data_IF_994933793359
#
_entry.id   IF_994933793359
#
_cell.length_a   1.000
_cell.length_b   1.000
_cell.length_c   1.000
_cell.angle_alpha   90.00
_cell.angle_beta   90.00
_cell.angle_gamma   90.00
#
_symmetry.space_group_name_H-M   'P 1'
#
loop_
_entity.id
_entity.type
_entity.pdbx_description
1 polymer ?
#
# COMPACT_ATOMS: atom_id res chain seq x y z
N UNK A 1 21.01 -7.91 -10.26
CA UNK A 1 20.51 -9.16 -10.80
C UNK A 1 19.06 -8.38 -11.09
N UNK A 2 18.32 -9.06 -12.59
CA UNK A 2 17.34 -8.04 -13.08
C UNK A 2 16.22 -9.94 -12.74
N UNK A 3 14.96 -8.87 -11.76
CA UNK A 3 14.17 -9.91 -11.29
C UNK A 3 13.12 -10.39 -12.74
N UNK A 4 12.89 -11.35 -12.79
CA UNK A 4 12.19 -11.96 -13.68
C UNK A 4 10.62 -12.34 -13.21
N UNK A 5 9.65 -11.71 -13.74
CA UNK A 5 8.42 -11.76 -13.48
C UNK A 5 7.78 -13.05 -14.48
N UNK A 6 6.90 -14.16 -14.10
CA UNK A 6 5.92 -14.55 -14.84
C UNK A 6 4.46 -14.28 -14.58
N UNK A 7 3.96 -13.79 -15.28
CA UNK A 7 2.42 -13.41 -15.19
C UNK A 7 1.65 -14.24 -15.99
N UNK A 8 0.81 -14.67 -15.85
CA UNK A 8 -0.15 -15.22 -16.06
C UNK A 8 -0.96 -14.60 -17.09
N UNK A 9 -1.74 -15.18 -17.74
CA UNK A 9 -2.55 -14.42 -18.45
C UNK A 9 -4.06 -13.73 -17.92
N UNK A 10 -3.95 -12.08 -17.82
CA UNK A 10 -4.91 -11.70 -16.53
C UNK A 10 -6.17 -11.91 -16.59
N UNK A 11 -7.06 -12.65 -17.57
CA UNK A 11 -8.11 -13.54 -17.32
C UNK A 11 -8.09 -14.87 -15.84
N UNK A 12 -7.15 -15.60 -16.20
CA UNK A 12 -6.30 -16.39 -15.15
C UNK A 12 -6.92 -15.82 -13.72
N UNK A 13 -5.92 -15.04 -13.23
CA UNK A 13 -6.42 -14.25 -12.04
C UNK A 13 -7.98 -13.85 -11.84
N UNK A 14 -8.51 -13.25 -12.73
CA UNK A 14 -10.19 -13.08 -12.71
C UNK A 14 -10.82 -14.22 -12.16
N UNK A 15 -11.03 -14.97 -12.89
CA UNK A 15 -11.08 -16.41 -13.13
C UNK A 15 -11.06 -17.10 -11.55
N UNK A 16 -10.14 -16.68 -11.22
CA UNK A 16 -9.89 -17.93 -9.91
C UNK A 16 -11.25 -17.10 -8.26
N UNK A 17 -11.30 -16.02 -8.88
CA UNK A 17 -12.48 -15.28 -8.06
C UNK A 17 -11.42 -14.96 -6.54
N UNK A 18 -10.44 -14.90 -6.34
CA UNK A 18 -8.99 -14.99 -4.73
C UNK A 18 -9.35 -13.73 -5.02
N UNK A 19 -8.60 -12.88 -5.48
CA UNK A 19 -8.63 -11.47 -5.62
C UNK A 19 -10.17 -10.07 -5.39
N UNK A 20 -11.39 -11.25 -5.42
CA UNK A 20 -12.71 -10.27 -5.69
C UNK A 20 -13.42 -10.17 -6.88
N UNK A 21 -14.26 -9.20 -7.36
CA UNK A 21 -14.64 -9.45 -8.61
C UNK A 21 -13.98 -8.10 -8.78
N UNK A 22 -13.32 -8.22 -10.09
CA UNK A 22 -13.00 -7.36 -11.10
C UNK A 22 -12.81 -7.58 -12.41
N UNK A 23 -12.21 -6.32 -13.16
CA UNK A 23 -12.14 -6.94 -14.98
C UNK A 23 -11.10 -6.26 -15.70
N UNK A 24 -10.54 -6.89 -16.72
CA UNK A 24 -9.08 -6.50 -17.16
C UNK A 24 -9.63 -5.07 -17.90
N UNK A 25 -8.34 -4.48 -17.95
CA UNK A 25 -8.76 -3.17 -18.57
C UNK A 25 -9.12 -2.93 -20.39
N UNK A 26 -9.01 -4.13 -20.80
CA UNK A 26 -8.71 -4.47 -22.14
C UNK A 26 -10.02 -4.99 -22.43
N UNK A 27 -11.07 -5.67 -21.54
CA UNK A 27 -12.13 -6.37 -21.52
C UNK A 27 -13.51 -5.21 -22.39
N UNK A 28 -13.69 -5.33 -23.85
CA UNK A 28 -14.46 -4.53 -23.83
C UNK A 28 -16.13 -4.01 -23.15
N UNK A 29 -16.65 -4.97 -22.52
CA UNK A 29 -17.93 -4.74 -21.75
C UNK A 29 -17.55 -3.74 -20.70
N UNK A 30 -16.46 -3.85 -20.16
CA UNK A 30 -16.02 -2.37 -18.89
C UNK A 30 -15.42 -1.34 -18.92
N UNK A 31 -14.94 -1.39 -20.52
CA UNK A 31 -14.24 -0.15 -20.87
C UNK A 31 -14.91 1.06 -20.60
N UNK A 32 -14.79 2.22 -19.52
CA UNK A 32 -15.31 3.50 -19.96
C UNK A 32 -14.06 4.03 -19.91
N UNK A 33 -14.41 4.76 -21.71
CA UNK A 33 -13.25 5.61 -22.64
C UNK A 33 -12.54 6.91 -21.42
N UNK A 34 -11.67 6.81 -21.23
CA UNK A 34 -11.08 8.07 -20.34
C UNK A 34 -11.11 7.61 -18.42
N UNK A 35 -11.49 7.11 -18.11
CA UNK A 35 -11.53 6.71 -16.69
C UNK A 35 -10.71 5.30 -16.67
N UNK A 36 -10.55 4.40 -17.50
CA UNK A 36 -9.15 3.72 -17.85
C UNK A 36 -7.42 4.41 -18.02
N UNK A 37 -7.57 5.73 -18.49
CA UNK A 37 -6.97 6.30 -18.38
C UNK A 37 -6.57 6.84 -17.40
N UNK A 38 -7.15 7.58 -17.05
CA UNK A 38 -7.52 8.09 -15.24
C UNK A 38 -6.78 7.39 -14.41
N UNK A 39 -7.23 6.33 -14.35
CA UNK A 39 -6.92 5.38 -13.25
C UNK A 39 -5.76 5.01 -13.32
N UNK A 40 -5.19 4.37 -14.74
CA UNK A 40 -3.61 4.43 -15.19
C UNK A 40 -3.17 5.46 -14.76
N UNK A 41 -3.13 6.52 -15.14
CA UNK A 41 -1.79 7.90 -15.20
C UNK A 41 -1.98 8.35 -13.70
N UNK A 42 -2.95 7.62 -12.61
CA UNK A 42 -2.68 8.20 -11.56
C UNK A 42 -1.38 7.17 -10.86
N UNK A 43 -1.92 5.82 -11.04
CA UNK A 43 -0.50 4.84 -11.12
C UNK A 43 0.98 5.45 -11.04
N UNK A 44 0.78 5.35 -12.82
CA UNK A 44 2.12 5.92 -13.27
C UNK A 44 2.72 7.24 -13.23
N UNK A 45 1.42 8.14 -12.51
CA UNK A 45 2.57 9.30 -11.72
C UNK A 45 3.31 9.46 -10.71
N UNK A 46 2.76 8.32 -9.57
CA UNK A 46 3.62 7.80 -8.50
C UNK A 46 4.39 7.15 -8.85
N UNK A 47 4.71 6.12 -9.68
CA UNK A 47 5.79 5.53 -10.19
C UNK A 47 6.80 6.28 -10.68
N UNK A 48 6.08 7.31 -11.38
CA UNK A 48 7.65 8.14 -11.90
C UNK A 48 7.73 9.72 -10.57
N UNK A 49 6.90 9.98 -9.47
CA UNK A 49 7.76 10.39 -8.81
C UNK A 49 8.44 9.46 -7.51
N UNK A 50 8.26 8.33 -7.79
CA UNK A 50 9.08 7.71 -6.79
C UNK A 50 10.78 7.67 -7.22
N UNK A 51 10.27 7.91 -9.09
CA UNK A 51 11.83 7.11 -9.73
C UNK A 51 12.75 9.07 -9.87
N UNK A 52 11.67 10.15 -10.14
CA UNK A 52 12.09 11.59 -9.85
C UNK A 52 12.39 12.08 -8.86
N UNK A 53 11.92 12.01 -7.80
CA UNK A 53 12.29 12.18 -6.13
C UNK A 53 13.07 11.63 -5.55
N UNK A 54 13.90 10.39 -5.64
CA UNK A 54 14.68 9.60 -5.47
C UNK A 54 14.08 8.93 -4.33
N UNK A 55 12.55 8.62 -4.20
CA UNK A 55 12.12 7.97 -2.81
C UNK A 55 12.54 6.85 -2.40
N UNK A 56 13.56 6.58 -2.18
CA UNK A 56 14.31 5.24 -1.50
C UNK A 56 15.19 5.65 -0.36
N UNK A 57 14.62 6.23 0.77
CA UNK A 57 15.27 6.21 1.84
C UNK A 57 15.02 5.07 2.59
N UNK A 58 15.82 4.56 3.87
CA UNK A 58 15.40 3.50 4.33
C UNK A 58 14.27 3.14 5.20
N UNK A 59 13.20 4.06 5.68
CA UNK A 59 12.11 4.13 6.16
C UNK A 59 10.85 4.38 4.85
N UNK A 60 11.21 5.26 3.74
CA UNK A 60 10.38 6.03 2.73
C UNK A 60 9.84 4.49 1.54
N UNK A 61 10.92 3.70 1.51
CA UNK A 61 11.36 3.35 0.45
C UNK A 61 10.01 2.65 0.05
N UNK A 62 9.07 2.54 -0.78
CA UNK A 62 7.56 1.99 -0.71
C UNK A 62 6.35 2.86 -0.71
N UNK A 63 6.54 3.86 0.01
CA UNK A 63 5.66 5.28 1.00
C UNK A 63 5.73 6.12 -0.67
N UNK A 64 5.01 6.93 -0.29
CA UNK A 64 4.44 7.80 -1.20
C UNK A 64 4.24 9.13 -0.43
N UNK A 65 4.72 10.57 -0.88
CA UNK A 65 3.81 11.67 -0.51
C UNK A 65 2.76 12.05 -1.20
N UNK A 66 1.62 12.68 -0.10
CA UNK A 66 0.16 12.39 -0.35
C UNK A 66 0.14 14.53 -0.09
N UNK A 67 0.90 14.95 0.15
CA UNK A 67 0.67 16.40 0.54
C UNK A 67 1.44 17.36 -0.44
N UNK A 68 1.22 17.97 -1.43
CA UNK A 68 1.90 18.77 -2.14
C UNK A 68 1.07 20.47 -1.91
N UNK A 69 2.40 21.11 -1.79
CA UNK A 69 1.73 22.83 -1.94
C UNK A 69 1.86 23.57 -3.44
N UNK A 70 0.95 23.86 -4.03
CA UNK A 70 0.64 23.97 -4.86
C UNK A 70 1.13 25.38 -5.38
N UNK A 71 1.37 26.73 -4.41
CA UNK A 71 2.06 27.60 -4.44
C UNK A 71 3.17 27.79 -4.18
N UNK A 72 3.62 26.90 -3.68
CA UNK A 72 5.30 27.01 -3.59
C UNK A 72 6.05 26.01 -4.67
N UNK A 73 4.94 25.15 -5.32
CA UNK A 73 5.11 23.80 -6.49
C UNK A 73 6.09 23.09 -6.00
N UNK A 74 5.78 22.16 -5.05
CA UNK A 74 6.28 21.33 -3.93
C UNK A 74 5.42 20.54 -2.76
N UNK A 75 7.24 19.42 -2.90
CA UNK A 75 5.99 18.15 -1.97
C UNK A 75 6.24 18.74 -0.66
N UNK A 76 5.58 18.46 0.40
CA UNK A 76 5.91 19.58 1.92
C UNK A 76 6.68 18.41 2.75
N UNK A 77 7.83 18.14 2.30
CA UNK A 77 8.52 17.74 3.12
C UNK A 77 8.82 18.07 4.68
N UNK A 78 8.60 19.75 4.78
CA UNK A 78 8.13 20.27 5.68
C UNK A 78 7.45 19.90 6.87
N UNK A 79 6.78 18.65 6.68
CA UNK A 79 5.72 18.76 7.90
C UNK A 79 5.82 17.43 8.28
N UNK A 80 7.33 16.77 7.80
CA UNK A 80 7.69 15.65 8.20
C UNK A 80 7.02 14.11 7.65
N UNK A 81 6.68 13.09 8.42
CA UNK A 81 5.75 12.33 8.29
C UNK A 81 4.57 12.00 7.71
N UNK A 82 4.04 13.87 8.12
CA UNK A 82 2.60 13.82 8.04
C UNK A 82 2.25 14.07 6.78
N UNK A 83 3.28 13.92 6.02
CA UNK A 83 3.07 14.30 4.43
C UNK A 83 3.51 12.96 3.40
N UNK A 84 3.93 12.06 4.07
CA UNK A 84 3.92 10.63 3.19
C UNK A 84 2.38 9.76 3.97
N UNK A 85 2.36 8.97 2.85
CA UNK A 85 0.65 7.86 2.97
C UNK A 85 1.48 6.36 3.31
N UNK A 86 0.71 6.13 3.97
CA UNK A 86 0.68 4.59 3.89
C UNK A 86 -1.23 4.06 3.58
N UNK A 87 -1.24 2.72 4.41
CA UNK A 87 -2.21 1.73 4.16
C UNK A 87 -4.12 2.48 4.33
N UNK A 88 -3.63 3.72 5.14
CA UNK A 88 -5.35 4.10 5.38
C UNK A 88 -5.91 4.66 4.73
N UNK A 89 -5.44 4.97 3.07
CA UNK A 89 -6.42 4.69 2.22
C UNK A 89 -6.18 3.63 1.11
N UNK A 90 -6.12 2.46 1.86
CA UNK A 90 -6.09 0.82 0.97
C UNK A 90 -5.28 1.27 -0.28
N UNK A 91 -4.05 2.44 -0.44
CA UNK A 91 -3.24 2.33 -1.42
C UNK A 91 -2.73 0.78 -1.76
N UNK A 92 -2.32 -0.18 -1.15
CA UNK A 92 -1.32 -1.43 -1.74
C UNK A 92 -2.62 -2.05 -2.58
N UNK A 93 -4.19 -2.24 -2.03
CA UNK A 93 -4.56 -2.66 -2.45
C UNK A 93 -5.41 -2.19 -3.75
N UNK A 94 -4.77 -1.01 -3.81
CA UNK A 94 -5.70 -0.32 -5.17
C UNK A 94 -4.19 -0.85 -6.11
N UNK A 95 -2.86 -0.48 -5.74
CA UNK A 95 -1.85 -0.36 -6.67
C UNK A 95 -1.68 -1.96 -7.13
N UNK A 96 -2.35 -3.21 -6.24
CA UNK A 96 -2.31 -4.69 -6.86
C UNK A 96 -3.54 -4.69 -7.55
N UNK A 97 -4.86 -4.18 -7.54
CA UNK A 97 -5.59 -4.17 -8.43
C UNK A 97 -5.45 -3.73 -9.87
N UNK A 98 -4.66 -2.30 -9.68
CA UNK A 98 -4.74 -2.11 -11.32
C UNK A 98 -3.16 -2.72 -11.58
N UNK A 99 -2.42 -3.51 -11.05
CA UNK A 99 -1.83 -4.71 -11.76
C UNK A 99 -1.88 -5.72 -12.41
N UNK A 100 -3.45 -6.24 -11.20
CA UNK A 100 -3.54 -7.41 -12.06
C UNK A 100 -4.99 -6.65 -13.22
N UNK A 101 -5.48 -5.81 -13.43
CA UNK A 101 -6.22 -5.21 -14.48
C UNK A 101 -5.30 -4.84 -15.37
N UNK A 102 -4.31 -4.96 -15.51
CA UNK A 102 -2.66 -3.73 -16.64
C UNK A 102 -1.88 -5.21 -17.04
N UNK A 103 -1.67 -5.79 -16.03
CA UNK A 103 0.26 -6.39 -15.83
C UNK A 103 0.78 -5.83 -16.07
N UNK A 104 0.88 -4.48 -15.81
CA UNK A 104 2.19 -3.95 -15.59
C UNK A 104 3.29 -3.85 -14.78
N UNK A 105 4.79 -4.13 -15.10
CA UNK A 105 5.81 -5.06 -14.28
C UNK A 105 6.16 -3.48 -13.66
N UNK A 106 5.99 -2.13 -13.67
CA UNK A 106 6.37 -1.02 -13.29
C UNK A 106 5.24 -0.99 -11.85
N UNK A 107 4.04 -1.15 -12.38
CA UNK A 107 3.05 -1.17 -11.10
C UNK A 107 3.21 -2.35 -10.50
N UNK A 108 3.58 -3.80 -10.68
CA UNK A 108 3.93 -4.63 -9.98
C UNK A 108 4.74 -4.49 -8.85
N UNK A 109 5.97 -3.93 -9.07
CA UNK A 109 7.06 -3.30 -8.82
C UNK A 109 6.95 -2.25 -7.40
N UNK A 110 5.65 -1.61 -8.04
CA UNK A 110 6.02 -0.17 -7.06
C UNK A 110 4.63 -1.27 -6.01
N UNK A 111 3.72 -1.74 -6.34
CA UNK A 111 3.05 -2.44 -5.15
C UNK A 111 3.98 -3.11 -4.59
N UNK A 112 4.26 -4.08 -4.61
CA UNK A 112 5.50 -4.96 -3.80
C UNK A 112 5.83 -4.15 -3.04
N UNK A 113 6.82 -3.03 -3.52
CA UNK A 113 7.65 -1.63 -2.97
C UNK A 113 6.77 -1.15 -1.70
N UNK A 114 5.93 -0.61 -1.58
CA UNK A 114 4.41 -0.12 -0.60
C UNK A 114 3.81 -1.35 0.16
N UNK A 115 3.69 -2.35 -0.18
CA UNK A 115 3.36 -3.80 0.64
C UNK A 115 4.42 -3.87 1.81
N UNK A 116 5.46 -4.08 1.01
CA UNK A 116 7.13 -4.30 1.73
C UNK A 116 6.94 -3.15 2.75
N UNK A 117 6.86 -1.89 2.65
CA UNK A 117 6.73 -0.95 3.33
C UNK A 117 5.85 -0.70 4.61
N UNK A 118 4.38 -0.90 3.96
CA UNK A 118 3.51 -1.01 4.81
C UNK A 118 3.39 -2.49 6.09
N UNK A 119 3.98 -2.91 5.59
CA UNK A 119 4.38 -4.59 6.21
C UNK A 119 5.26 -4.36 7.59
N UNK A 120 6.67 -3.87 7.20
CA UNK A 120 7.73 -3.84 8.08
C UNK A 120 7.97 -2.85 8.80
N UNK A 121 7.86 -1.24 7.60
CA UNK A 121 7.88 -0.30 9.01
C UNK A 121 6.55 0.38 9.62
N UNK A 122 5.26 0.23 8.66
CA UNK A 122 3.89 0.65 9.26
C UNK A 122 3.67 0.14 10.77
N UNK A 123 4.00 -1.27 10.68
CA UNK A 123 3.19 -2.30 11.68
C UNK A 123 4.49 -2.16 13.22
N UNK A 124 3.73 -2.10 14.36
CA UNK A 124 4.64 -2.23 15.37
C UNK A 124 4.23 -3.83 15.69
N UNK A 125 5.75 -4.35 15.46
CA UNK A 125 5.77 -5.74 15.17
C UNK A 125 6.21 -6.22 16.89
N UNK A 126 6.36 -5.28 18.16
CA UNK A 126 6.88 -5.26 19.27
C UNK A 126 6.55 -4.63 20.28
N UNK A 127 5.99 -4.56 21.25
CA UNK A 127 5.84 -3.53 22.35
C UNK A 127 4.31 -3.43 22.97
N UNK A 128 4.15 -1.86 23.45
CA UNK A 128 2.88 -2.41 23.62
C UNK A 128 1.48 -1.82 22.58
N UNK A 129 1.83 -1.54 21.52
CA UNK A 129 1.61 -1.69 20.27
C UNK A 129 1.40 -2.25 19.18
N UNK A 130 1.98 -3.47 19.49
CA UNK A 130 2.28 -4.85 18.54
C UNK A 130 0.92 -4.98 17.91
N UNK A 131 1.31 -5.60 16.66
CA UNK A 131 -0.04 -5.29 15.91
C UNK A 131 -0.77 -4.16 15.45
N UNK A 132 -0.46 -3.83 16.19
CA UNK A 132 -1.19 -1.62 15.44
C UNK A 132 -0.65 -1.59 14.08
N UNK A 133 -0.98 -0.60 13.17
CA UNK A 133 -0.20 0.02 12.23
C UNK A 133 0.01 1.87 13.04
N UNK A 134 1.05 2.30 12.32
CA UNK A 134 1.13 3.16 12.69
C UNK A 134 0.91 4.34 11.31
N UNK A 135 0.02 5.90 11.53
CA UNK A 135 -0.52 6.38 11.25
C UNK A 135 0.59 7.61 10.12
N UNK A 136 0.77 7.71 8.90
CA UNK A 136 1.46 8.28 8.39
C UNK A 136 3.07 8.09 8.59
N UNK A 137 3.37 7.48 8.37
CA UNK A 137 4.97 6.81 8.03
C UNK A 137 4.99 6.30 9.38
N UNK A 138 6.37 6.35 10.09
CA UNK A 138 7.04 5.88 11.40
C UNK A 138 6.76 6.49 12.38
N UNK A 139 6.41 6.00 13.80
CA UNK A 139 6.00 6.89 14.69
C UNK A 139 6.94 7.97 15.57
N UNK A 140 7.97 8.07 15.43
CA UNK A 140 8.86 9.04 15.51
C UNK A 140 8.98 10.47 14.69
N UNK A 141 8.35 10.37 13.86
CA UNK A 141 8.52 11.35 12.62
C UNK A 141 6.84 11.51 12.07
N UNK A 142 6.06 10.67 11.82
CA UNK A 142 4.91 10.72 11.73
C UNK A 142 4.13 11.25 12.68
N UNK A 143 2.99 11.10 12.84
CA UNK A 143 1.49 10.64 13.70
C UNK A 143 1.81 9.71 14.62
N UNK A 144 1.38 10.31 16.02
CA UNK A 144 1.63 9.10 17.30
C UNK A 144 0.35 8.28 17.13
N UNK A 145 -0.66 8.01 16.30
CA UNK A 145 -1.78 7.40 16.03
C UNK A 145 -1.32 6.06 15.46
N UNK A 146 -2.14 4.90 16.44
CA UNK A 146 -2.18 4.20 16.61
C UNK A 146 -3.48 2.41 15.99
N UNK A 147 -3.48 2.26 14.80
CA UNK A 147 -4.53 2.23 14.58
C UNK A 147 -4.50 0.61 14.06
N UNK A 148 -5.70 0.08 13.79
CA UNK A 148 -5.69 -1.85 13.37
C UNK A 148 -5.72 -1.32 12.22
N UNK A 149 -6.65 -0.26 11.88
CA UNK A 149 -6.88 -0.04 10.22
C UNK A 149 -5.48 0.15 8.91
N UNK A 150 -4.58 0.33 9.83
CA UNK A 150 -3.37 0.69 8.66
C UNK A 150 -2.67 -1.05 8.82
N UNK A 151 -2.68 -1.57 9.73
CA UNK A 151 -2.31 -2.96 10.02
C UNK A 151 -2.63 -4.47 9.46
N UNK A 152 -4.47 -4.15 9.09
CA UNK A 152 -5.12 -5.24 8.67
C UNK A 152 -4.71 -5.83 7.50
N UNK A 153 -4.67 -7.34 8.07
CA UNK A 153 -4.32 -8.25 7.17
C UNK A 153 -4.72 -8.28 6.19
N UNK A 154 -5.90 -8.26 5.76
CA UNK A 154 -6.55 -7.99 4.09
C UNK A 154 -5.62 -7.10 3.10
N UNK A 155 -4.85 -6.07 3.66
CA UNK A 155 -4.10 -5.46 2.93
C UNK A 155 -3.00 -6.35 2.69
N UNK A 156 -2.57 -7.28 3.20
CA UNK A 156 -1.31 -7.64 2.44
C UNK A 156 -1.52 -8.79 1.91
N UNK A 157 -2.74 -9.42 1.58
CA UNK A 157 -3.53 -10.12 1.04
C UNK A 157 -3.13 -10.47 -0.76
N UNK A 158 -2.95 -9.69 -1.33
CA UNK A 158 -2.30 -9.80 -2.30
C UNK A 158 -1.61 -9.82 -3.00
N UNK A 159 -0.40 -9.28 -1.87
CA UNK A 159 0.99 -9.57 -2.10
C UNK A 159 1.37 -11.07 -1.87
N UNK A 160 1.01 -11.70 -0.43
CA UNK A 160 1.23 -12.86 -0.07
C UNK A 160 1.01 -13.74 -1.14
N UNK A 161 -0.36 -13.84 -1.73
CA UNK A 161 -0.89 -14.78 -3.08
C UNK A 161 0.07 -14.67 -4.31
N UNK A 162 0.01 -13.43 -5.00
CA UNK A 162 0.79 -12.84 -6.24
C UNK A 162 2.66 -13.16 -5.75
N UNK A 163 3.36 -13.16 -4.30
CA UNK A 163 4.13 -13.55 -4.83
C UNK A 163 4.74 -14.51 -3.59
N UNK A 164 3.71 -15.45 -3.00
CA UNK A 164 3.84 -16.32 -2.26
C UNK A 164 5.24 -16.28 -0.89
N UNK A 165 5.06 -14.78 -0.58
CA UNK A 165 6.38 -14.36 -0.17
C UNK A 165 5.91 -14.80 1.77
N UNK A 166 6.67 -15.47 2.33
CA UNK A 166 6.04 -16.39 3.43
C UNK A 166 6.70 -15.37 4.93
N UNK A 167 7.09 -14.29 4.39
CA UNK A 167 6.97 -12.99 5.39
C UNK A 167 6.14 -12.59 5.68
N UNK A 168 5.38 -12.09 4.48
CA UNK A 168 4.62 -11.59 4.24
C UNK A 168 3.00 -12.68 5.19
N UNK A 169 2.76 -13.90 4.80
CA UNK A 169 2.42 -14.89 5.55
C UNK A 169 2.22 -14.63 7.09
N UNK A 170 3.74 -14.76 7.65
CA UNK A 170 3.31 -14.28 9.54
C UNK A 170 3.31 -12.82 9.84
N UNK A 171 3.50 -12.12 8.70
CA UNK A 171 2.52 -10.55 9.45
C UNK A 171 1.16 -11.02 9.17
N UNK A 172 0.67 -11.58 8.79
CA UNK A 172 -0.85 -11.22 8.37
C UNK A 172 -1.01 -12.06 9.62
N UNK A 173 -0.14 -13.57 10.04
CA UNK A 173 -1.17 -14.33 10.72
C UNK A 173 -1.17 -13.19 12.33
N UNK A 174 0.37 -12.69 12.86
CA UNK A 174 0.54 -12.19 13.52
C UNK A 174 -0.61 -10.97 13.51
N UNK A 175 -1.41 -9.83 12.39
CA UNK A 175 -2.08 -8.90 13.09
C UNK A 175 -3.61 -9.23 12.70
N UNK A 176 -3.66 -10.33 12.31
CA UNK A 176 -5.61 -10.62 11.81
C UNK A 176 -6.02 -10.65 13.50
N UNK A 177 -6.16 -10.50 14.32
CA UNK A 177 -6.89 -9.88 15.45
C UNK A 177 -6.49 -8.78 16.25
N UNK A 178 -6.01 -7.83 15.08
CA UNK A 178 -5.55 -6.42 14.94
C UNK A 178 -6.73 -5.53 15.96
N UNK A 179 -7.70 -5.54 15.35
CA UNK A 179 -8.94 -4.96 15.62
C UNK A 179 -9.77 -5.35 16.92
N UNK A 180 -9.43 -6.54 17.81
CA UNK A 180 -9.93 -7.05 19.13
C UNK A 180 -8.82 -5.91 20.06
N UNK A 181 -8.10 -5.24 19.31
CA UNK A 181 -7.50 -4.43 20.29
C UNK A 181 -8.07 -3.24 20.52
N UNK A 182 -9.65 -2.98 19.89
CA UNK A 182 -10.19 -1.74 20.08
C UNK A 182 -11.01 -1.91 21.14
N UNK A 183 -11.33 -3.05 21.60
CA UNK A 183 -12.20 -3.56 22.46
C UNK A 183 -11.64 -3.26 24.13
N UNK A 184 -10.20 -2.98 23.99
CA UNK A 184 -9.86 -3.02 25.43
C UNK A 184 -9.15 -1.71 25.55
N UNK A 185 -8.57 -1.32 24.69
CA UNK A 185 -8.11 0.33 24.51
C UNK A 185 -8.51 1.25 24.23
N UNK A 186 -8.65 2.33 24.36
CA UNK A 186 -9.09 3.97 24.17
C UNK A 186 -7.80 3.77 23.23
N UNK A 187 -8.55 4.37 21.60
CA UNK A 187 -7.42 4.63 20.59
C UNK A 187 -7.02 6.27 20.82
N UNK A 188 -7.74 6.72 21.03
CA UNK A 188 -7.69 8.39 21.33
C UNK A 188 -7.33 8.34 22.42
N UNK A 189 -6.76 7.96 23.42
CA UNK A 189 -6.35 7.74 25.08
C UNK A 189 -4.76 8.45 25.39
N UNK A 190 -4.23 8.27 24.12
CA UNK A 190 -3.11 9.04 24.18
C UNK A 190 -2.68 10.21 22.82
N UNK A 191 -3.92 10.94 22.83
CA UNK A 191 -4.10 12.13 22.00
C UNK A 191 -4.19 13.44 22.55
N UNK A 192 -4.85 13.27 24.03
CA UNK A 192 -5.20 14.25 24.52
C UNK A 192 -4.56 13.91 26.70
#
# INVERSE_FOLDING_TARGET
>A
QSETLLIAPLERYADTKVFGSYWSCKDPKYQIPGYENALYNIQKFYVDEVKRRRWYGFWDYGDVMHTYDPVRHCWRYDVGGFAWHNTELCNTYANWLVFLRTGDYEIYRFARAMSRHCSEVDVYHAGTYAMLGSRHNVRHWGCGAKEARISMAGHYRFFYYLTADERIGDVMDFVKDSDFTTLVRDPMGSYF
#
